data_IF_248023308320
#
_entry.id   IF_248023308320
#
_cell.length_a   1.000
_cell.length_b   1.000
_cell.length_c   1.000
_cell.angle_alpha   90.00
_cell.angle_beta   90.00
_cell.angle_gamma   90.00
#
_symmetry.space_group_name_H-M   'P 1'
#
loop_
_entity.id
_entity.type
_entity.pdbx_description
1 polymer ?
#
# COMPACT_ATOMS: atom_id res chain seq x y z
N UNK A 1 -9.34 -9.32 -15.31
CA UNK A 1 -8.55 -9.32 -15.75
C UNK A 1 -8.16 -8.24 -16.71
N UNK A 2 -7.44 -7.38 -16.89
CA UNK A 2 -7.05 -6.43 -17.39
C UNK A 2 -5.91 -6.86 -18.48
N UNK A 3 -5.80 -5.68 -19.28
CA UNK A 3 -4.75 -5.53 -20.14
C UNK A 3 -4.33 -4.17 -20.96
N UNK A 4 -2.61 -4.34 -21.16
CA UNK A 4 -2.51 -2.87 -21.58
C UNK A 4 -2.18 -2.84 -23.30
N UNK A 5 -2.28 -4.41 -23.60
CA UNK A 5 -1.97 -4.39 -24.98
C UNK A 5 -2.30 -6.20 -25.11
N UNK A 6 -2.24 -6.85 -26.34
CA UNK A 6 -2.59 -7.61 -26.56
C UNK A 6 -1.09 -8.66 -25.92
N UNK A 7 -0.17 -8.39 -25.85
CA UNK A 7 1.14 -8.95 -24.92
C UNK A 7 1.61 -8.52 -23.70
N UNK A 8 0.89 -7.79 -22.53
CA UNK A 8 0.90 -7.37 -21.57
C UNK A 8 -0.49 -7.47 -21.11
N UNK A 9 -0.61 -8.74 -20.61
CA UNK A 9 -1.68 -9.07 -19.67
C UNK A 9 -1.34 -8.79 -17.99
N UNK A 10 -2.71 -8.55 -17.08
CA UNK A 10 -2.47 -8.39 -15.55
C UNK A 10 -3.50 -9.18 -15.12
N UNK A 11 -3.45 -9.86 -14.00
CA UNK A 11 -4.52 -10.52 -13.19
C UNK A 11 -5.06 -9.60 -11.78
N UNK A 12 -3.78 -8.40 -11.22
CA UNK A 12 -3.83 -8.16 -9.92
C UNK A 12 -3.58 -6.76 -10.35
N UNK A 13 -3.99 -5.70 -9.38
CA UNK A 13 -3.86 -4.46 -9.27
C UNK A 13 -2.97 -4.05 -7.82
N UNK A 14 -1.76 -3.50 -7.69
CA UNK A 14 -1.73 -3.33 -6.09
C UNK A 14 -1.74 -1.71 -6.11
N UNK A 15 -2.08 -1.27 -4.77
CA UNK A 15 -1.46 0.26 -4.41
C UNK A 15 -0.86 -0.05 -3.06
N UNK A 16 0.18 0.96 -3.43
CA UNK A 16 1.38 1.57 -2.36
C UNK A 16 1.28 2.35 -2.10
N UNK A 17 1.98 2.88 -0.80
CA UNK A 17 1.57 3.85 0.26
C UNK A 17 3.34 3.57 0.70
N UNK A 18 4.05 4.72 0.37
CA UNK A 18 5.14 4.53 0.74
C UNK A 18 6.00 5.77 1.44
N UNK A 19 6.94 5.69 2.43
CA UNK A 19 7.73 6.61 2.81
C UNK A 19 9.15 6.51 3.25
N UNK A 20 10.10 7.27 4.01
CA UNK A 20 11.36 7.31 4.28
C UNK A 20 11.42 7.20 6.08
N UNK A 21 11.83 6.31 6.64
CA UNK A 21 12.32 6.30 8.12
C UNK A 21 13.85 6.61 8.23
N UNK A 22 13.94 7.17 9.21
CA UNK A 22 15.39 7.30 9.84
C UNK A 22 15.89 6.81 10.84
N UNK A 23 14.21 6.24 11.65
CA UNK A 23 15.11 5.94 13.45
C UNK A 23 14.40 4.20 13.26
N UNK A 24 15.23 3.61 13.29
CA UNK A 24 14.73 1.54 13.84
C UNK A 24 13.90 2.26 15.14
N UNK A 25 14.00 2.50 16.02
CA UNK A 25 13.53 2.29 17.56
C UNK A 25 11.90 3.36 18.04
N UNK A 26 12.25 4.25 17.05
CA UNK A 26 10.94 5.48 16.57
C UNK A 26 10.37 5.90 15.50
N UNK A 27 10.79 5.81 14.59
CA UNK A 27 10.26 5.63 13.04
C UNK A 27 9.23 4.25 12.69
N UNK A 28 10.18 3.48 12.58
CA UNK A 28 9.87 2.09 12.87
C UNK A 28 8.84 1.65 12.91
N UNK A 29 8.66 1.69 14.85
CA UNK A 29 7.82 1.21 16.10
C UNK A 29 6.52 2.01 15.27
N UNK A 30 7.07 3.35 15.02
CA UNK A 30 5.47 4.10 15.51
C UNK A 30 4.89 3.97 13.77
N UNK A 31 5.21 3.58 12.98
CA UNK A 31 4.63 3.34 11.42
C UNK A 31 4.13 2.00 11.73
N UNK A 32 4.69 1.36 12.55
CA UNK A 32 3.97 -0.15 12.59
C UNK A 32 2.58 -0.23 13.48
N UNK A 33 2.80 0.90 14.62
CA UNK A 33 1.68 1.21 15.24
C UNK A 33 0.27 1.44 14.65
N UNK A 34 1.14 2.60 13.86
CA UNK A 34 -0.12 3.11 13.14
C UNK A 34 -1.16 2.20 11.89
N UNK A 35 -0.37 1.39 11.22
CA UNK A 35 -0.17 -0.10 10.29
C UNK A 35 -0.90 -1.06 11.00
N UNK A 36 -0.93 -1.40 12.48
CA UNK A 36 -1.63 -2.19 13.71
C UNK A 36 -2.75 -1.85 13.50
N UNK A 37 -3.23 -0.27 13.38
CA UNK A 37 -4.42 0.70 13.70
C UNK A 37 -5.41 0.25 12.38
N UNK A 38 -4.85 0.34 11.30
CA UNK A 38 -5.44 0.23 9.83
C UNK A 38 -5.35 -1.10 9.39
N UNK A 39 -4.73 -2.09 9.62
CA UNK A 39 -4.50 -3.79 8.89
C UNK A 39 -6.38 -4.21 8.86
N UNK A 40 -6.88 -4.46 9.28
CA UNK A 40 -7.86 -4.83 9.93
C UNK A 40 -8.60 -4.38 8.89
N UNK A 41 -9.17 -3.22 8.52
CA UNK A 41 -10.24 -2.22 7.58
C UNK A 41 -9.25 -2.39 6.31
N UNK A 42 -7.80 -2.14 5.81
CA UNK A 42 -7.49 -3.13 4.72
C UNK A 42 -7.94 -4.10 4.39
N UNK A 43 -7.87 -5.38 4.93
CA UNK A 43 -7.36 -6.57 4.97
C UNK A 43 -9.20 -6.76 4.76
N UNK A 44 -9.85 -5.74 4.99
CA UNK A 44 -11.45 -6.03 4.96
C UNK A 44 -12.27 -5.46 3.46
N UNK A 45 -11.50 -4.95 2.83
CA UNK A 45 -11.76 -4.27 1.42
C UNK A 45 -11.81 -5.31 0.43
N UNK A 46 -13.19 -5.10 -0.12
CA UNK A 46 -13.79 -6.32 -1.18
C UNK A 46 -12.40 -6.41 -2.19
N UNK A 47 -11.66 -7.85 -2.13
CA UNK A 47 -11.27 -8.31 -3.59
C UNK A 47 -9.76 -8.27 -2.90
N UNK A 48 -9.16 -7.62 -1.71
CA UNK A 48 -7.40 -8.17 -1.21
C UNK A 48 -7.11 -9.55 -1.29
N UNK A 49 -6.42 -9.64 -2.32
CA UNK A 49 -5.72 -10.60 -1.99
C UNK A 49 -4.31 -11.32 -0.36
N UNK A 50 -3.85 -9.94 -0.20
CA UNK A 50 -2.96 -9.48 0.91
C UNK A 50 -2.29 -8.51 0.53
N UNK A 51 -2.06 -7.84 2.19
CA UNK A 51 -1.13 -7.03 2.64
C UNK A 51 -0.30 -7.15 2.65
N UNK A 52 1.48 -6.68 2.44
CA UNK A 52 2.43 -6.85 2.34
C UNK A 52 2.88 -5.64 3.01
N UNK A 53 3.76 -5.53 3.74
CA UNK A 53 4.91 -4.71 4.58
C UNK A 53 6.28 -4.82 3.55
N UNK A 54 6.99 -4.08 3.32
CA UNK A 54 8.02 -4.26 2.69
C UNK A 54 9.07 -2.86 3.61
N UNK A 55 10.04 -3.03 3.98
CA UNK A 55 10.91 -2.40 4.93
C UNK A 55 12.51 -2.74 4.50
N UNK A 56 13.07 -1.99 3.47
CA UNK A 56 14.47 -1.79 3.22
C UNK A 56 15.37 -0.96 4.41
N UNK A 57 16.40 -1.49 4.87
CA UNK A 57 17.10 -0.77 5.90
C UNK A 57 17.70 -0.16 5.17
N UNK A 58 18.79 -0.20 4.08
CA UNK A 58 20.01 0.39 3.31
C UNK A 58 19.35 1.96 3.19
N UNK A 59 17.92 1.72 1.91
CA UNK A 59 17.55 2.78 1.46
C UNK A 59 16.31 3.41 1.85
N UNK A 60 16.05 3.05 3.51
CA UNK A 60 15.00 3.24 4.39
C UNK A 60 13.93 3.36 3.66
N UNK A 61 13.08 3.24 3.41
CA UNK A 61 11.90 2.40 2.67
C UNK A 61 11.26 1.63 3.56
N UNK A 62 9.96 2.30 3.39
CA UNK A 62 8.64 1.68 4.54
C UNK A 62 7.93 1.89 3.37
N UNK A 63 7.04 0.72 3.04
CA UNK A 63 6.04 0.46 1.99
C UNK A 63 4.96 -0.50 2.68
N UNK A 64 3.66 0.15 2.15
CA UNK A 64 2.04 -0.67 2.47
C UNK A 64 1.86 -1.44 1.14
N UNK A 65 1.80 -2.40 0.97
CA UNK A 65 1.34 -3.07 -0.40
C UNK A 65 0.13 -3.57 -0.26
N UNK A 66 -1.22 -3.36 -1.18
CA UNK A 66 -2.22 -3.96 -0.99
C UNK A 66 -2.51 -4.46 -2.56
N UNK A 67 -2.44 -5.76 -2.64
CA UNK A 67 -2.79 -6.51 -3.62
C UNK A 67 -4.20 -6.79 -4.15
N UNK A 68 -5.25 -6.70 -5.07
CA UNK A 68 -6.50 -7.09 -5.16
C UNK A 68 -6.49 -7.79 -6.92
N UNK A 69 -7.45 -8.73 -6.80
CA UNK A 69 -8.01 -9.01 -8.10
C UNK A 69 -8.42 -7.83 -8.95
N UNK A 70 -7.99 -7.59 -10.35
CA UNK A 70 -7.66 -6.36 -10.56
C UNK A 70 -9.39 -6.30 -11.06
N UNK A 71 -10.58 -6.79 -11.26
CA UNK A 71 -12.34 -6.44 -11.39
C UNK A 71 -12.65 -5.97 -10.37
N UNK A 72 -11.67 -5.76 -9.10
CA UNK A 72 -12.59 -5.72 -8.06
C UNK A 72 -11.50 -4.05 -7.17
N UNK A 73 -10.46 -3.79 -8.11
CA UNK A 73 -9.61 -2.71 -7.66
C UNK A 73 -10.35 -1.18 -7.97
N UNK A 74 -11.31 -1.28 -9.34
CA UNK A 74 -12.07 0.09 -9.70
C UNK A 74 -12.65 0.49 -8.45
N UNK A 75 -13.80 -0.11 -7.77
CA UNK A 75 -14.78 0.19 -6.77
C UNK A 75 -14.27 0.91 -5.50
N UNK A 76 -12.52 -0.09 -4.94
CA UNK A 76 -11.76 0.22 -4.30
C UNK A 76 -11.13 1.94 -4.42
N UNK A 77 -10.75 2.25 -5.62
CA UNK A 77 -10.42 3.31 -6.49
C UNK A 77 -11.25 4.76 -6.25
N UNK A 78 -12.77 4.25 -6.41
CA UNK A 78 -13.59 4.98 -6.21
C UNK A 78 -14.72 5.12 -4.56
N UNK A 79 -14.08 4.47 -3.63
CA UNK A 79 -13.89 4.42 -2.20
C UNK A 79 -12.46 5.29 -1.96
N UNK A 80 -11.48 5.97 -3.16
CA UNK A 80 -10.47 6.38 -2.58
C UNK A 80 -9.28 5.88 -1.30
N UNK A 81 -9.62 4.52 -1.77
CA UNK A 81 -8.51 3.85 -1.50
C UNK A 81 -8.92 3.56 0.13
N UNK A 82 -10.19 3.88 0.50
CA UNK A 82 -10.38 3.78 2.19
C UNK A 82 -9.50 2.65 2.77
N UNK A 83 -8.93 2.33 4.28
CA UNK A 83 -8.72 3.93 4.49
C UNK A 83 -7.53 4.63 4.40
N UNK A 84 -6.74 4.74 3.34
CA UNK A 84 -5.70 5.52 2.90
C UNK A 84 -5.41 6.46 3.14
N UNK A 85 -6.44 7.42 3.14
CA UNK A 85 -5.98 9.10 3.59
C UNK A 85 -5.91 9.02 4.87
N UNK A 86 -6.53 8.32 5.62
CA UNK A 86 -6.42 8.56 7.58
C UNK A 86 -5.22 7.61 7.62
N UNK A 87 -4.27 6.77 7.35
CA UNK A 87 -3.59 6.16 7.01
C UNK A 87 -2.25 7.31 6.85
N UNK A 88 -2.17 7.93 5.38
CA UNK A 88 -1.87 8.67 5.48
C UNK A 88 -1.32 10.22 6.33
N UNK A 89 -2.62 10.38 6.77
CA UNK A 89 -2.59 11.45 8.03
C UNK A 89 -2.26 11.23 9.27
N UNK A 90 -1.86 10.33 9.49
CA UNK A 90 -1.12 9.67 10.85
C UNK A 90 0.18 9.30 10.58
N UNK A 91 0.64 8.97 9.48
CA UNK A 91 2.07 8.58 9.12
C UNK A 91 2.90 9.75 8.91
N UNK A 92 1.87 11.44 8.37
CA UNK A 92 2.33 12.08 8.39
C UNK A 92 2.48 13.31 9.52
N UNK A 93 1.95 12.80 10.43
CA UNK A 93 1.84 13.54 11.68
C UNK A 93 3.25 13.03 12.45
N UNK A 94 4.06 11.79 12.21
CA UNK A 94 5.41 11.09 12.50
C UNK A 94 6.65 11.56 12.28
N UNK A 95 6.07 13.04 11.15
CA UNK A 95 7.26 13.42 10.78
C UNK A 95 8.26 13.10 9.65
N UNK A 96 8.14 11.43 8.98
CA UNK A 96 8.41 10.61 8.04
C UNK A 96 8.52 11.63 6.74
N UNK A 97 9.36 11.77 6.34
CA UNK A 97 9.76 12.02 4.42
C UNK A 97 9.36 11.32 3.16
N UNK A 98 9.14 12.10 2.26
CA UNK A 98 9.42 11.47 1.16
C UNK A 98 7.47 10.60 1.37
N UNK A 99 6.54 10.94 1.68
CA UNK A 99 5.05 9.87 1.65
C UNK A 99 4.37 10.35 0.54
N UNK A 100 4.44 8.80 -0.28
CA UNK A 100 4.21 8.94 -1.86
C UNK A 100 2.73 7.45 -1.90
N UNK A 101 2.17 7.67 -2.77
CA UNK A 101 1.77 6.49 -3.59
C UNK A 101 1.60 6.51 -4.47
N UNK A 102 1.42 5.07 -5.00
CA UNK A 102 1.84 4.39 -6.50
C UNK A 102 0.51 3.27 -6.82
N UNK A 103 -0.01 3.07 -7.66
CA UNK A 103 -0.74 2.68 -8.17
C UNK A 103 0.02 1.71 -9.47
N UNK A 104 0.11 -0.06 -9.10
CA UNK A 104 0.47 -0.47 -10.79
C UNK A 104 -0.32 -2.13 -10.71
N UNK A 105 0.35 -2.47 -11.79
CA UNK A 105 -0.31 -3.99 -12.30
C UNK A 105 0.78 -4.49 -11.79
N UNK A 106 0.01 -6.51 -11.44
CA UNK A 106 1.23 -7.12 -11.26
C UNK A 106 0.56 -8.82 -11.87
N UNK A 107 1.55 -9.21 -12.03
CA UNK A 107 1.46 -10.17 -13.11
C UNK A 107 2.56 -11.31 -12.72
N UNK A 108 2.08 -12.42 -12.31
CA UNK A 108 3.18 -13.78 -11.95
C UNK A 108 3.63 -14.80 -13.75
N UNK A 109 4.89 -14.17 -13.62
CA UNK A 109 5.19 -14.88 -15.20
C UNK A 109 5.93 -16.07 -14.84
#
# INVERSE_FOLDING_TARGET
>A
MGAFNDNVTFSHIARERRCKWESKDGDLAELQKVLDGKIAAIKAVDGVINVQRVVCGDCQDYKVVTKLDADKFGAWEEAKFAPEAEFLAEIEKLGVKRIETQTYTLETL
#
